data_IF_067271852604
#
_entry.id   IF_067271852604
#
_cell.length_a   1.000
_cell.length_b   1.000
_cell.length_c   1.000
_cell.angle_alpha   90.00
_cell.angle_beta   90.00
_cell.angle_gamma   90.00
#
_symmetry.space_group_name_H-M   'P 1'
#
loop_
_entity.id
_entity.type
_entity.pdbx_description
1 polymer ?
#
# COMPACT_ATOMS: atom_id res chain seq x y z
N UNK A 1 22.59 2.76 -9.56
CA UNK A 1 22.04 1.62 -9.24
C UNK A 1 20.43 2.00 -9.79
N UNK A 2 19.98 3.35 -9.56
CA UNK A 2 18.22 3.85 -10.12
C UNK A 2 18.29 3.87 -11.51
N UNK A 3 18.74 4.09 -12.38
CA UNK A 3 19.12 3.96 -13.51
C UNK A 3 18.86 2.49 -14.01
N UNK A 4 19.65 1.57 -13.31
CA UNK A 4 19.38 -0.05 -13.44
C UNK A 4 18.04 -0.73 -13.25
N UNK A 5 17.60 -0.03 -12.88
CA UNK A 5 16.07 -0.50 -12.14
C UNK A 5 15.19 0.13 -13.03
N UNK A 6 15.23 1.36 -13.91
CA UNK A 6 14.90 1.80 -14.84
C UNK A 6 14.57 1.37 -15.81
N UNK A 7 15.94 1.13 -16.53
CA UNK A 7 16.13 0.08 -17.60
C UNK A 7 15.54 -1.00 -17.30
N UNK A 8 15.75 -1.55 -16.40
CA UNK A 8 14.99 -2.71 -16.64
C UNK A 8 13.73 -3.17 -16.50
N UNK A 9 12.85 -2.24 -15.70
CA UNK A 9 11.28 -1.87 -15.91
C UNK A 9 11.06 -1.34 -17.21
N UNK A 10 11.60 -0.40 -17.99
CA UNK A 10 11.46 0.30 -19.45
C UNK A 10 11.25 -1.40 -20.30
N UNK A 11 12.26 -2.04 -20.18
CA UNK A 11 12.69 -3.46 -20.90
C UNK A 11 11.88 -3.95 -20.56
N UNK A 12 11.38 -4.26 -19.44
CA UNK A 12 10.44 -5.90 -18.85
C UNK A 12 8.99 -5.52 -19.47
N UNK A 13 8.57 -3.97 -19.46
CA UNK A 13 7.22 -3.13 -19.64
C UNK A 13 7.17 -3.10 -20.95
N UNK A 14 7.86 -3.05 -22.18
CA UNK A 14 7.94 -2.66 -23.66
C UNK A 14 7.99 -1.27 -23.42
N UNK A 15 8.45 -0.29 -22.36
CA UNK A 15 8.28 1.34 -22.30
C UNK A 15 9.87 1.88 -23.12
N UNK A 16 9.24 3.19 -23.95
CA UNK A 16 10.50 3.92 -24.60
C UNK A 16 11.12 4.94 -23.52
N UNK A 17 9.91 5.33 -22.35
CA UNK A 17 10.79 6.34 -21.65
C UNK A 17 10.10 6.21 -20.33
N UNK A 18 10.25 6.69 -19.15
CA UNK A 18 9.76 6.91 -17.93
C UNK A 18 10.34 8.35 -17.47
N UNK A 19 8.61 8.80 -17.15
CA UNK A 19 8.61 10.45 -17.11
C UNK A 19 7.63 10.47 -16.31
N UNK A 20 7.63 10.16 -14.87
CA UNK A 20 6.60 10.22 -13.82
C UNK A 20 6.20 11.61 -13.43
N UNK A 21 4.99 11.58 -13.52
CA UNK A 21 3.84 12.58 -13.38
C UNK A 21 3.50 12.65 -11.71
N UNK A 22 2.92 11.23 -11.10
CA UNK A 22 2.85 11.35 -10.17
C UNK A 22 3.50 10.09 -9.18
N UNK A 23 3.50 10.15 -8.06
CA UNK A 23 3.94 8.88 -7.07
C UNK A 23 2.19 9.01 -6.13
N UNK A 24 2.01 7.61 -6.24
CA UNK A 24 1.32 6.62 -5.73
C UNK A 24 1.40 5.76 -4.64
N UNK A 25 1.14 6.26 -3.12
CA UNK A 25 1.32 5.83 -2.19
C UNK A 25 0.18 4.80 -1.51
N UNK A 26 0.45 3.99 -0.90
CA UNK A 26 -0.97 2.89 -0.73
C UNK A 26 -0.26 3.96 1.45
N UNK A 27 -1.14 3.23 2.45
CA UNK A 27 -0.95 4.14 3.38
C UNK A 27 -0.46 3.36 4.42
N UNK A 28 -0.91 2.08 4.79
CA UNK A 28 -0.75 1.44 6.11
C UNK A 28 0.56 1.11 5.69
N UNK A 29 1.80 1.16 6.80
CA UNK A 29 3.24 0.76 6.50
C UNK A 29 3.58 1.81 5.64
N UNK A 30 3.10 2.69 5.22
CA UNK A 30 3.71 4.40 4.19
C UNK A 30 3.45 5.32 5.10
N UNK A 31 2.05 5.66 4.48
CA UNK A 31 1.61 6.95 5.05
C UNK A 31 1.82 7.04 7.16
N UNK A 32 1.31 5.71 7.48
CA UNK A 32 1.37 5.94 8.51
C UNK A 32 2.24 4.12 8.85
N UNK A 33 2.58 4.52 10.24
CA UNK A 33 2.70 3.14 11.31
C UNK A 33 2.19 2.39 11.77
N UNK A 34 0.85 2.13 10.78
CA UNK A 34 -0.10 1.33 11.74
C UNK A 34 0.08 0.07 11.32
N UNK A 35 1.20 -0.82 10.85
CA UNK A 35 0.89 -2.21 11.08
C UNK A 35 1.28 -2.58 12.11
N UNK A 36 1.74 -2.60 13.45
CA UNK A 36 1.68 -2.78 14.84
C UNK A 36 0.41 -2.97 15.23
N UNK A 37 -0.64 -1.73 15.27
CA UNK A 37 -1.92 -1.91 15.49
C UNK A 37 -2.57 -2.89 14.38
N UNK A 38 -2.33 -3.09 13.13
CA UNK A 38 -2.95 -4.02 12.49
C UNK A 38 -2.37 -5.41 13.34
N UNK A 39 -1.44 -5.89 13.09
CA UNK A 39 -0.86 -6.88 13.68
C UNK A 39 -1.68 -7.55 15.28
N UNK A 40 -2.04 -6.66 16.23
CA UNK A 40 -2.71 -6.46 17.47
C UNK A 40 -3.99 -6.84 17.02
N UNK A 41 -4.98 -6.36 16.22
CA UNK A 41 -6.20 -6.09 15.84
C UNK A 41 -6.61 -7.26 15.14
N UNK A 42 -5.63 -7.96 14.19
CA UNK A 42 -6.07 -9.32 13.60
C UNK A 42 -5.54 -10.59 14.66
N UNK A 43 -4.19 -10.43 15.56
CA UNK A 43 -4.69 -11.36 16.40
C UNK A 43 -5.68 -11.94 17.48
N UNK A 44 -5.87 -10.45 18.20
CA UNK A 44 -6.82 -10.87 19.16
C UNK A 44 -8.08 -10.82 18.35
N UNK A 45 -8.92 -10.47 17.87
CA UNK A 45 -10.02 -10.56 16.55
C UNK A 45 -10.07 -12.18 16.10
N UNK A 46 -9.04 -12.42 15.30
CA UNK A 46 -9.07 -13.71 14.42
C UNK A 46 -8.63 -14.93 15.84
N UNK A 47 -8.20 -14.50 17.61
CA UNK A 47 -8.45 -15.93 18.78
C UNK A 47 -9.87 -15.71 18.92
N UNK A 48 -10.55 -14.94 18.92
CA UNK A 48 -12.04 -14.60 19.59
C UNK A 48 -13.04 -15.54 18.64
N UNK A 49 -12.47 -16.36 17.93
CA UNK A 49 -13.14 -16.96 16.99
C UNK A 49 -12.29 -18.24 16.16
N UNK A 50 -11.17 -18.58 17.29
CA UNK A 50 -10.94 -19.85 17.23
C UNK A 50 -9.63 -19.91 16.01
N UNK A 51 -9.05 -18.83 15.94
CA UNK A 51 -8.28 -18.74 14.61
C UNK A 51 -7.16 -18.35 15.38
N UNK A 52 -5.98 -18.48 15.10
CA UNK A 52 -4.62 -18.39 15.50
C UNK A 52 -3.98 -17.77 14.33
N UNK A 53 -3.59 -16.24 14.63
CA UNK A 53 -3.18 -15.37 13.36
C UNK A 53 -1.81 -14.90 13.97
N UNK A 54 -0.75 -14.68 13.63
CA UNK A 54 0.74 -14.50 13.94
C UNK A 54 0.69 -12.77 13.65
N UNK A 55 1.66 -12.20 13.86
CA UNK A 55 2.31 -10.42 13.18
C UNK A 55 3.04 -11.06 11.65
N UNK A 56 3.27 -12.16 11.22
CA UNK A 56 3.70 -12.22 10.17
C UNK A 56 2.86 -12.41 9.44
N UNK A 57 1.78 -13.09 9.48
CA UNK A 57 0.43 -13.45 8.79
C UNK A 57 -0.35 -12.05 8.60
N UNK A 58 -0.02 -11.02 9.41
CA UNK A 58 -0.97 -10.00 9.19
C UNK A 58 0.05 -8.47 8.10
N UNK A 59 1.55 -8.78 8.52
CA UNK A 59 2.05 -8.26 7.39
C UNK A 59 1.99 -8.99 5.80
N UNK A 60 1.58 -10.39 5.63
CA UNK A 60 1.66 -10.75 4.75
C UNK A 60 0.42 -11.04 3.90
N UNK A 61 -0.45 -10.33 4.85
CA UNK A 61 -1.63 -10.54 3.90
C UNK A 61 -2.57 -8.86 3.67
N UNK A 62 -1.15 -7.93 4.43
CA UNK A 62 -1.39 -6.64 3.69
C UNK A 62 -2.31 -6.27 3.05
N UNK A 63 -2.74 -5.43 2.39
CA UNK A 63 -3.38 -4.89 1.43
C UNK A 63 -4.77 -5.56 0.44
N UNK A 64 -5.10 -6.78 1.56
CA UNK A 64 -5.82 -7.69 1.14
C UNK A 64 -6.99 -6.83 1.67
N UNK A 65 -8.51 -7.16 0.70
CA UNK A 65 -9.62 -7.00 1.51
C UNK A 65 -9.82 -7.61 2.89
N UNK A 66 -9.69 -7.37 3.79
CA UNK A 66 -10.31 -7.70 5.00
C UNK A 66 -11.18 -9.11 5.57
N UNK A 67 -11.97 -9.15 4.86
CA UNK A 67 -12.86 -10.23 4.62
C UNK A 67 -12.39 -11.45 3.71
N UNK A 68 -11.55 -11.23 2.79
CA UNK A 68 -10.61 -12.26 1.86
C UNK A 68 -9.65 -13.08 2.56
N UNK A 69 -8.98 -11.78 3.47
CA UNK A 69 -8.04 -12.53 4.50
C UNK A 69 -8.29 -13.21 5.55
N UNK A 70 -10.16 -13.24 6.15
CA UNK A 70 -10.79 -13.84 6.86
C UNK A 70 -11.00 -15.05 6.18
N UNK A 71 -11.68 -15.26 5.18
CA UNK A 71 -12.10 -16.52 4.51
C UNK A 71 -10.89 -17.53 4.33
N UNK A 72 -9.76 -16.78 3.46
CA UNK A 72 -8.49 -17.71 4.00
C UNK A 72 -8.05 -18.32 5.32
N UNK A 73 -7.93 -17.59 6.10
CA UNK A 73 -7.59 -17.93 7.57
C UNK A 73 -8.66 -19.13 8.00
N UNK A 74 -9.75 -19.19 7.87
CA UNK A 74 -11.21 -19.80 8.27
C UNK A 74 -11.04 -20.94 7.36
N UNK A 75 -10.74 -20.69 6.34
CA UNK A 75 -10.40 -22.34 5.13
C UNK A 75 -9.10 -23.23 5.73
N UNK A 76 -8.10 -22.63 5.69
CA UNK A 76 -6.92 -23.03 6.00
C UNK A 76 -7.19 -23.80 7.40
N UNK A 77 -7.95 -23.26 8.39
CA UNK A 77 -7.44 -23.89 9.98
C UNK A 77 -8.58 -24.56 10.36
N UNK A 78 -9.62 -24.03 10.16
CA UNK A 78 -11.31 -24.79 10.56
C UNK A 78 -11.57 -25.31 9.30
N UNK A 79 -11.22 -25.28 8.32
CA UNK A 79 -11.08 -26.26 7.06
C UNK A 79 -12.48 -26.14 6.06
N UNK A 80 -13.57 -25.12 6.71
CA UNK A 80 -14.55 -24.92 6.31
C UNK A 80 -14.87 -23.44 5.99
N UNK A 81 -15.94 -23.68 4.45
CA UNK A 81 -16.11 -21.99 3.96
C UNK A 81 -17.16 -21.02 4.83
N UNK A 82 -17.20 -19.90 4.43
CA UNK A 82 -18.39 -19.01 5.22
C UNK A 82 -18.40 -18.10 4.26
N UNK A 83 -19.45 -17.50 4.24
CA UNK A 83 -20.10 -16.77 3.24
C UNK A 83 -19.89 -15.49 4.04
N UNK A 84 -19.84 -14.08 2.85
CA UNK A 84 -19.36 -12.87 3.10
C UNK A 84 -19.86 -12.39 3.95
N UNK A 85 -21.39 -12.43 4.81
CA UNK A 85 -21.90 -11.66 5.97
C UNK A 85 -21.07 -12.12 7.60
N UNK A 86 -20.73 -13.43 7.39
CA UNK A 86 -19.79 -13.74 8.28
C UNK A 86 -19.10 -13.30 8.58
N UNK A 87 -18.04 -13.10 7.35
CA UNK A 87 -16.72 -12.68 7.07
C UNK A 87 -16.28 -11.16 7.53
N UNK A 88 -17.50 -10.80 7.04
CA UNK A 88 -17.99 -9.01 7.27
C UNK A 88 -18.22 -8.90 8.92
N UNK A 89 -18.97 -9.94 9.81
CA UNK A 89 -19.37 -9.72 10.80
C UNK A 89 -17.19 -10.12 11.99
N UNK A 90 -16.88 -11.07 11.28
CA UNK A 90 -15.27 -11.19 11.56
C UNK A 90 -14.66 -9.98 11.43
N UNK A 91 -14.45 -9.46 10.30
CA UNK A 91 -13.83 -8.02 9.82
C UNK A 91 -14.17 -6.64 10.96
N UNK A 92 -15.39 -6.86 10.82
CA UNK A 92 -16.12 -5.50 11.61
C UNK A 92 -15.67 -5.65 13.41
N UNK A 93 -15.17 -7.03 13.80
CA UNK A 93 -14.34 -7.03 15.57
C UNK A 93 -13.54 -7.01 15.57
N UNK A 94 -12.47 -7.15 13.89
CA UNK A 94 -11.15 -6.56 13.95
C UNK A 94 -10.87 -4.96 13.94
N UNK A 95 -12.21 -4.49 13.37
CA UNK A 95 -11.90 -2.89 12.88
C UNK A 95 -12.42 -2.47 13.95
N UNK A 96 -12.85 -2.71 15.39
CA UNK A 96 -13.03 -2.68 16.62
C UNK A 96 -12.51 -2.40 17.67
N UNK A 97 -11.25 -3.58 17.10
CA UNK A 97 -10.47 -3.57 18.14
C UNK A 97 -9.29 -2.36 17.37
N UNK A 98 -8.90 -2.54 16.67
CA UNK A 98 -8.42 -1.62 15.81
C UNK A 98 -8.60 0.15 15.80
N UNK A 99 -9.50 0.39 15.96
CA UNK A 99 -10.59 1.80 16.67
C UNK A 99 -10.34 2.09 17.88
N UNK A 100 -9.95 0.93 18.82
CA UNK A 100 -9.76 1.41 20.56
C UNK A 100 -8.21 1.36 20.70
N UNK A 101 -7.39 0.98 19.08
CA UNK A 101 -6.10 1.28 19.98
C UNK A 101 -5.57 2.58 19.76
N UNK A 102 -4.12 3.16 20.08
CA UNK A 102 -3.74 4.53 19.95
C UNK A 102 -3.44 4.79 18.94
N UNK A 103 -4.11 6.04 18.20
CA UNK A 103 -3.74 6.69 16.79
C UNK A 103 -2.76 6.10 15.91
N UNK A 104 -2.01 5.01 15.13
CA UNK A 104 -0.86 5.20 14.64
C UNK A 104 -0.24 6.44 14.45
N UNK A 105 1.17 6.39 14.74
CA UNK A 105 1.78 7.47 14.17
C UNK A 105 1.84 8.05 12.42
N UNK A 106 2.22 9.26 12.20
CA UNK A 106 2.62 9.61 10.86
C UNK A 106 4.06 8.53 10.53
N UNK A 107 3.99 7.63 9.15
CA UNK A 107 5.54 7.14 8.96
C UNK A 107 6.98 8.58 9.08
N UNK A 108 7.80 8.15 9.91
CA UNK A 108 9.33 8.87 9.82
C UNK A 108 9.45 9.46 8.26
N UNK A 109 9.80 9.97 7.59
CA UNK A 109 10.51 10.71 6.59
C UNK A 109 9.40 11.05 5.38
N UNK A 110 7.97 10.50 5.62
CA UNK A 110 6.78 10.88 4.43
C UNK A 110 6.75 12.24 3.97
N UNK A 111 6.46 13.07 5.08
CA UNK A 111 6.53 14.46 4.94
C UNK A 111 7.49 15.12 3.84
N UNK A 112 8.82 14.63 4.38
CA UNK A 112 10.20 15.09 3.74
C UNK A 112 9.80 14.49 1.93
N UNK A 113 9.80 13.09 2.13
CA UNK A 113 9.51 12.76 0.73
C UNK A 113 8.61 13.48 -0.03
N UNK A 114 7.71 13.81 0.38
CA UNK A 114 6.24 14.41 -0.41
C UNK A 114 6.34 15.47 -0.76
N UNK A 115 7.25 16.75 0.25
CA UNK A 115 7.79 18.11 0.16
C UNK A 115 8.60 18.10 -1.48
N UNK A 116 9.61 17.39 -1.35
CA UNK A 116 10.63 17.15 -2.18
C UNK A 116 9.80 16.91 -3.65
N UNK A 117 9.01 15.67 -3.52
CA UNK A 117 8.15 15.30 -5.07
C UNK A 117 7.17 16.38 -5.15
N UNK A 118 7.08 16.91 -4.62
CA UNK A 118 5.95 18.70 -4.50
C UNK A 118 7.04 19.39 -5.54
N UNK A 119 7.87 19.66 -5.01
CA UNK A 119 8.69 20.66 -5.19
C UNK A 119 9.56 20.12 -6.76
N UNK A 120 9.11 19.18 -7.06
CA UNK A 120 10.03 18.46 -8.50
C UNK A 120 8.38 18.48 -9.15
N UNK A 121 7.34 19.11 -8.91
CA UNK A 121 6.71 19.14 -10.25
C UNK A 121 5.90 17.73 -10.24
N UNK A 122 5.99 17.32 -9.28
CA UNK A 122 5.19 15.44 -9.32
C UNK A 122 4.13 15.47 -8.47
N UNK A 123 3.27 14.99 -8.79
CA UNK A 123 1.82 15.38 -7.53
C UNK A 123 1.80 13.77 -7.17
N UNK A 124 1.01 14.09 -5.70
CA UNK A 124 0.95 12.82 -4.98
C UNK A 124 -0.37 12.32 -4.89
N UNK A 125 -0.74 10.75 -5.16
CA UNK A 125 -1.69 10.33 -4.73
C UNK A 125 -1.54 9.40 -3.57
N UNK A 126 -3.02 8.86 -3.38
CA UNK A 126 -3.22 7.94 -2.12
C UNK A 126 -3.80 6.67 -2.97
N UNK A 127 -3.11 5.31 -2.51
CA UNK A 127 -4.10 3.78 -2.62
C UNK A 127 -4.23 3.31 -1.66
N UNK A 128 -5.44 3.03 -0.99
CA UNK A 128 -5.53 2.42 -0.33
C UNK A 128 -7.02 1.55 -0.43
N UNK A 129 -6.80 -0.30 0.45
CA UNK A 129 -7.59 -0.82 0.44
C UNK A 129 -8.33 -0.42 1.64
N UNK A 130 -8.73 0.44 2.27
CA UNK A 130 -9.46 0.98 3.36
C UNK A 130 -10.39 1.71 2.46
N UNK A 131 -11.76 1.60 3.16
CA UNK A 131 -13.13 3.13 2.80
C UNK A 131 -13.57 3.45 3.96
N UNK A 132 -12.83 3.69 4.69
CA UNK A 132 -13.73 4.01 6.16
C UNK A 132 -13.43 5.29 6.57
N UNK A 133 -14.75 6.00 6.63
CA UNK A 133 -14.96 7.49 6.63
C UNK A 133 -13.84 8.07 7.51
N UNK A 134 -13.73 7.71 8.83
CA UNK A 134 -12.83 8.48 9.52
C UNK A 134 -11.37 8.64 9.60
N UNK A 135 -10.89 7.25 8.65
CA UNK A 135 -9.83 6.92 8.02
C UNK A 135 -9.10 8.38 7.01
N UNK A 136 -10.21 7.99 6.12
CA UNK A 136 -10.32 9.34 4.86
C UNK A 136 -10.05 10.93 5.70
N UNK A 137 -11.26 11.21 6.49
CA UNK A 137 -10.83 12.25 6.90
C UNK A 137 -9.49 12.47 7.95
N UNK A 138 -8.90 11.99 8.44
CA UNK A 138 -7.68 11.87 8.92
C UNK A 138 -6.76 11.92 7.68
N UNK A 139 -7.13 11.11 6.43
CA UNK A 139 -5.92 11.46 5.22
C UNK A 139 -6.08 12.82 4.91
N UNK A 140 -7.01 13.57 4.87
CA UNK A 140 -7.28 14.99 4.30
C UNK A 140 -6.55 15.95 5.83
N UNK A 141 -6.79 15.69 6.87
CA UNK A 141 -5.76 15.85 7.59
C UNK A 141 -4.28 16.61 7.77
N UNK A 142 -4.44 15.26 7.71
CA UNK A 142 -2.84 15.01 7.83
C UNK A 142 -1.88 15.38 6.50
N UNK A 143 -2.76 15.30 5.73
CA UNK A 143 -1.86 15.21 4.67
C UNK A 143 -2.48 16.00 3.16
N UNK A 144 -3.42 16.59 3.78
CA UNK A 144 -4.25 17.34 2.16
C UNK A 144 -3.60 18.76 1.79
N UNK A 145 -2.38 19.02 2.10
CA UNK A 145 -1.52 20.10 1.87
C UNK A 145 -0.53 19.49 1.01
N UNK A 146 -0.38 17.73 0.31
CA UNK A 146 0.20 17.12 -0.08
C UNK A 146 -0.51 16.96 -1.46
N UNK A 147 -1.75 15.88 -0.98
CA UNK A 147 -2.42 15.47 -2.48
C UNK A 147 -4.11 15.77 -1.90
N UNK A 148 -4.79 16.07 -2.86
CA UNK A 148 -6.05 16.26 -3.35
C UNK A 148 -6.73 15.37 -2.93
N UNK A 149 -7.87 15.49 -2.58
CA UNK A 149 -9.60 14.25 -2.35
C UNK A 149 -9.60 13.64 -3.67
N UNK A 150 -9.53 14.42 -4.57
CA UNK A 150 -9.71 13.54 -6.24
C UNK A 150 -8.43 12.77 -6.07
N UNK A 151 -7.15 12.62 -5.61
CA UNK A 151 -6.63 11.41 -5.87
C UNK A 151 -6.19 10.74 -4.89
N UNK A 152 -7.12 10.92 -3.66
CA UNK A 152 -7.40 9.61 -3.04
C UNK A 152 -8.34 8.19 -3.57
N UNK A 153 -7.50 7.24 -3.85
CA UNK A 153 -8.42 5.93 -4.08
C UNK A 153 -8.69 5.22 -3.12
N UNK A 154 -9.54 4.56 -2.90
CA UNK A 154 -10.12 3.57 -1.72
C UNK A 154 -10.71 2.30 -2.59
N UNK A 155 -10.83 1.54 -1.21
CA UNK A 155 -11.93 0.26 -1.34
C UNK A 155 -13.00 0.08 -2.42
N UNK A 156 -14.18 1.33 -2.45
CA UNK A 156 -15.15 1.72 -2.79
C UNK A 156 -14.89 1.96 -4.21
N UNK A 157 -13.34 2.43 -4.99
CA UNK A 157 -13.63 3.16 -6.48
C UNK A 157 -13.16 2.29 -7.11
N UNK A 158 -13.20 0.63 -6.72
CA UNK A 158 -12.97 -0.68 -7.11
C UNK A 158 -13.06 -1.52 -7.11
N UNK A 159 -13.28 -2.70 -8.26
CA UNK A 159 -14.24 -4.13 -7.85
C UNK A 159 -13.10 -5.08 -7.41
N UNK A 160 -12.00 -5.04 -7.78
CA UNK A 160 -11.02 -5.69 -7.33
C UNK A 160 -9.46 -4.98 -6.41
N UNK A 161 -9.68 -5.77 -5.18
CA UNK A 161 -8.25 -4.91 -4.38
C UNK A 161 -7.50 -5.67 -4.77
N UNK A 162 -6.13 -5.18 -4.13
CA UNK A 162 -4.54 -5.80 -4.19
C UNK A 162 -4.90 -7.06 -3.91
N UNK A 163 -4.14 -7.78 -4.68
CA UNK A 163 -2.76 -7.46 -5.91
C UNK A 163 -3.56 -7.45 -6.83
N UNK A 164 -5.14 -7.48 -7.19
CA UNK A 164 -5.31 -7.31 -8.84
C UNK A 164 -4.94 -5.59 -8.70
N UNK A 165 -4.57 -5.24 -9.89
CA UNK A 165 -4.15 -3.97 -10.36
C UNK A 165 -5.27 -2.64 -10.37
N UNK A 166 -6.53 -3.18 -9.94
CA UNK A 166 -7.11 -2.07 -10.07
C UNK A 166 -7.32 -0.71 -9.25
N UNK A 167 -6.40 -1.02 -8.09
CA UNK A 167 -6.54 0.03 -7.62
C UNK A 167 -5.44 1.04 -7.76
N UNK A 168 -4.20 0.52 -8.23
CA UNK A 168 -3.29 1.79 -9.11
C UNK A 168 -3.67 2.00 -10.55
N UNK A 169 -4.38 1.10 -11.34
CA UNK A 169 -4.91 1.66 -12.16
C UNK A 169 -6.18 2.96 -12.08
N UNK A 170 -7.18 2.52 -11.21
CA UNK A 170 -7.53 3.71 -10.51
C UNK A 170 -6.83 5.21 -10.17
N UNK A 171 -5.98 5.32 -9.68
CA UNK A 171 -4.83 5.90 -9.00
C UNK A 171 -4.46 6.97 -10.17
N UNK A 172 -4.21 6.00 -11.53
CA UNK A 172 -3.91 6.69 -12.74
C UNK A 172 -4.84 7.68 -13.14
N UNK A 173 -5.76 6.56 -13.34
CA UNK A 173 -7.06 8.19 -13.46
C UNK A 173 -7.35 9.08 -12.86
N UNK A 174 -7.42 9.17 -11.61
CA UNK A 174 -8.33 10.08 -10.63
C UNK A 174 -6.50 11.34 -11.01
N UNK A 175 -5.48 10.64 -11.35
CA UNK A 175 -3.83 11.50 -11.31
C UNK A 175 -4.18 12.03 -12.67
N UNK A 176 -5.42 11.75 -13.87
CA UNK A 176 -5.52 12.43 -14.74
C UNK A 176 -5.41 11.74 -15.75
N UNK A 177 -5.98 10.57 -16.15
CA UNK A 177 -5.42 9.32 -17.10
C UNK A 177 -3.51 9.69 -17.07
N UNK A 178 -3.38 9.14 -16.28
CA UNK A 178 -1.96 8.53 -16.41
C UNK A 178 -1.17 7.13 -17.25
N UNK A 179 -0.69 7.54 -18.13
CA UNK A 179 0.41 5.95 -18.43
C UNK A 179 1.04 5.41 -17.35
N UNK A 180 1.58 3.64 -16.97
CA UNK A 180 1.95 3.22 -16.11
C UNK A 180 3.25 4.18 -16.07
N UNK A 181 4.15 4.17 -16.66
CA UNK A 181 5.59 5.07 -17.34
C UNK A 181 5.53 6.66 -16.45
N UNK A 182 4.32 6.41 -16.70
CA UNK A 182 4.13 8.39 -16.16
C UNK A 182 4.05 8.50 -14.56
N UNK A 183 4.41 7.24 -13.66
CA UNK A 183 3.91 7.09 -12.26
C UNK A 183 4.75 6.24 -11.16
N UNK A 184 5.10 6.20 -10.16
CA UNK A 184 5.74 5.38 -9.55
C UNK A 184 4.76 5.04 -8.25
N UNK A 185 4.27 3.76 -7.94
CA UNK A 185 4.21 3.28 -6.58
C UNK A 185 4.97 3.40 -5.23
N UNK A 186 4.78 3.58 -4.64
CA UNK A 186 5.92 3.12 -3.16
C UNK A 186 4.84 2.18 -2.55
N UNK A 187 5.33 1.03 -1.92
CA UNK A 187 4.33 -0.13 -1.02
C UNK A 187 5.19 -0.03 -0.14
N UNK A 188 5.01 -0.85 0.79
CA UNK A 188 5.67 -1.72 1.86
C UNK A 188 5.08 -3.37 2.13
N UNK A 189 3.95 -3.76 1.32
CA UNK A 189 3.04 -5.85 1.51
C UNK A 189 3.81 -5.97 -0.02
N UNK A 190 3.47 -7.43 0.27
CA UNK A 190 3.95 -8.01 -0.79
C UNK A 190 2.58 -7.84 -1.84
N UNK A 191 1.21 -7.71 -1.56
CA UNK A 191 0.43 -7.86 -2.10
C UNK A 191 -0.03 -6.36 -2.96
N UNK A 192 0.30 -5.39 -2.28
CA UNK A 192 0.80 -4.46 -2.87
C UNK A 192 1.28 -3.81 -3.95
N UNK A 193 2.64 -4.56 -3.69
CA UNK A 193 3.69 -4.43 -4.88
C UNK A 193 3.36 -5.47 -5.45
N UNK A 194 2.74 -6.26 -5.90
CA UNK A 194 2.16 -7.06 -6.96
C UNK A 194 1.09 -6.38 -7.79
N UNK A 195 0.01 -5.61 -6.88
CA UNK A 195 -0.92 -4.93 -7.34
C UNK A 195 0.10 -3.97 -8.23
N UNK A 196 1.14 -3.29 -7.95
CA UNK A 196 1.80 -2.07 -8.48
C UNK A 196 2.25 -2.41 -9.77
N UNK A 197 2.97 -3.87 -9.59
CA UNK A 197 3.65 -4.10 -10.88
C UNK A 197 2.77 -4.70 -11.83
N UNK A 198 1.62 -5.78 -11.51
CA UNK A 198 0.33 -5.65 -12.16
C UNK A 198 -0.12 -4.98 -12.94
N UNK A 199 0.11 -3.41 -12.92
CA UNK A 199 -0.56 -2.11 -13.26
C UNK A 199 0.42 -1.60 -14.26
N UNK A 200 1.56 -2.55 -13.95
CA UNK A 200 3.38 -2.07 -14.98
C UNK A 200 3.31 -0.66 -14.60
N UNK A 201 3.41 -0.42 -13.32
CA UNK A 201 3.78 0.89 -12.72
C UNK A 201 4.98 0.58 -12.25
N UNK A 202 6.52 1.33 -12.35
CA UNK A 202 7.49 1.30 -11.28
C UNK A 202 7.07 1.04 -9.58
N UNK A 203 7.62 0.12 -9.20
CA UNK A 203 7.34 0.01 -7.73
C UNK A 203 8.35 -0.05 -7.10
N UNK A 204 8.34 0.80 -5.91
CA UNK A 204 9.38 0.98 -5.11
C UNK A 204 8.67 0.52 -3.95
N UNK A 205 9.23 -0.44 -3.39
CA UNK A 205 9.14 -0.76 -1.85
C UNK A 205 9.56 -0.40 -0.97
N UNK A 206 9.07 -0.12 0.27
CA UNK A 206 9.76 0.15 1.50
C UNK A 206 9.39 -0.56 2.21
N UNK A 207 10.42 -1.52 2.70
CA UNK A 207 10.75 -2.48 3.98
C UNK A 207 10.51 -2.16 5.67
N UNK A 208 9.24 -1.37 5.77
CA UNK A 208 8.93 -1.41 7.29
C UNK A 208 8.56 -2.34 8.06
N UNK A 209 8.31 -3.08 7.80
CA UNK A 209 8.09 -4.18 8.31
C UNK A 209 8.80 -5.86 9.05
N UNK A 210 8.48 -6.86 9.11
CA UNK A 210 9.44 -7.93 9.43
C UNK A 210 9.76 -8.77 8.32
N UNK A 211 8.98 -8.65 7.09
CA UNK A 211 9.12 -9.85 6.33
C UNK A 211 10.42 -9.45 5.86
N UNK A 212 11.20 -10.73 4.88
CA UNK A 212 12.42 -10.71 4.35
C UNK A 212 12.25 -9.39 2.99
N UNK A 213 13.38 -9.07 2.63
CA UNK A 213 13.54 -8.09 1.32
C UNK A 213 12.89 -9.11 0.17
N UNK A 214 13.38 -10.25 0.07
CA UNK A 214 13.14 -11.35 -1.25
C UNK A 214 11.52 -11.78 -1.33
N UNK A 215 10.82 -11.76 -0.20
CA UNK A 215 9.32 -11.28 -0.69
C UNK A 215 9.13 -10.13 -1.12
N UNK A 216 9.33 -8.97 -0.93
CA UNK A 216 8.85 -7.63 -1.84
C UNK A 216 9.73 -7.78 -3.04
N UNK A 217 10.69 -8.15 -3.74
CA UNK A 217 11.73 -8.51 -4.48
C UNK A 217 10.70 -9.66 -5.73
N UNK A 218 10.08 -10.68 -4.62
CA UNK A 218 9.57 -11.51 -5.45
C UNK A 218 8.25 -11.29 -6.31
N UNK A 219 7.58 -10.36 -5.65
CA UNK A 219 6.44 -9.93 -5.73
C UNK A 219 6.43 -8.69 -6.54
N UNK A 220 7.39 -8.24 -7.35
CA UNK A 220 7.87 -7.75 -8.18
C UNK A 220 8.27 -5.69 -7.80
N UNK A 221 9.17 -5.92 -6.51
CA UNK A 221 9.52 -4.58 -6.52
C UNK A 221 10.65 -4.04 -7.91
N UNK A 222 10.64 -3.20 -8.13
CA UNK A 222 11.60 -2.52 -8.91
C UNK A 222 13.07 -1.87 -7.94
N UNK A 223 12.48 -1.46 -6.73
CA UNK A 223 13.67 -0.71 -5.77
C UNK A 223 13.14 -1.07 -4.80
N UNK A 224 13.77 -1.69 -3.47
CA UNK A 224 13.48 -1.45 -1.75
C UNK A 224 14.56 -0.80 -1.51
N UNK A 225 13.94 0.04 -0.54
CA UNK A 225 14.38 0.90 1.06
C UNK A 225 14.23 0.78 2.52
N UNK A 226 15.22 0.26 2.99
CA UNK A 226 15.42 -0.40 4.47
C UNK A 226 13.79 0.62 5.60
N UNK A 227 13.58 1.33 4.77
CA UNK A 227 12.64 2.75 5.17
C UNK A 227 12.17 3.98 4.32
N UNK A 228 11.07 5.02 5.09
CA UNK A 228 10.54 5.92 4.30
C UNK A 228 11.42 6.93 4.46
N UNK A 229 12.61 6.85 5.70
CA UNK A 229 13.39 8.16 5.49
C UNK A 229 14.47 7.74 4.69
N UNK A 230 15.18 6.69 4.92
CA UNK A 230 16.20 6.40 3.54
C UNK A 230 15.61 6.52 2.06
N UNK A 231 14.15 6.38 1.66
CA UNK A 231 13.79 6.45 0.37
C UNK A 231 13.84 8.11 0.48
N UNK A 232 13.20 9.18 1.39
CA UNK A 232 13.46 10.35 1.67
C UNK A 232 14.51 11.05 1.17
N UNK A 233 15.84 10.22 1.84
CA UNK A 233 17.08 10.97 1.60
C UNK A 233 17.38 10.54 -0.09
N UNK A 234 17.11 9.57 -0.34
CA UNK A 234 17.54 9.02 -1.32
C UNK A 234 17.06 10.01 -2.71
N UNK A 235 15.29 10.28 -2.30
CA UNK A 235 14.86 11.00 -3.77
C UNK A 235 15.55 11.95 -3.97
N UNK A 236 16.28 12.56 -3.84
CA UNK A 236 16.79 13.86 -4.66
C UNK A 236 17.55 13.12 -5.50
N UNK A 237 18.35 11.89 -5.49
CA UNK A 237 19.44 11.26 -6.30
C UNK A 237 18.58 10.36 -7.62
N UNK A 238 17.03 10.51 -6.85
CA UNK A 238 16.55 9.61 -7.58
C UNK A 238 15.60 10.51 -8.73
N UNK A 239 14.85 11.56 -8.22
CA UNK A 239 14.26 12.20 -8.97
C UNK A 239 14.96 13.13 -10.48
N UNK A 240 16.33 13.30 -10.01
CA UNK A 240 17.19 13.62 -11.39
C UNK A 240 17.21 12.41 -12.09
N UNK A 241 17.32 11.26 -11.86
CA UNK A 241 17.19 10.06 -12.84
C UNK A 241 16.00 9.41 -13.53
N UNK A 242 15.02 10.05 -13.14
CA UNK A 242 13.32 10.18 -13.65
C UNK A 242 13.15 11.24 -14.52
#
# INVERSE_FOLDING_TARGET
MYKIAIIKYLEEHGFEAFRPKAVLFDMDGVLYDSMPNHAIAWQESMAKFGIHMTADDAYATEGARGVDTIRLMVLQQLHHEIDEAEAQRMYDEKSRIFHSLPEAPIMPGILDLMRQIQSAGIQCGIVTGSGQLPLIQRLKKDFGAFVDEAHITTAYDVKHGKPAPDPYLMGLQKAGDLQPFEAIVVENAPLGVRSGHAARILTIAVNTGPLPNEELLGAGADLIFPSMTELSRQCQRLLPTL
#
